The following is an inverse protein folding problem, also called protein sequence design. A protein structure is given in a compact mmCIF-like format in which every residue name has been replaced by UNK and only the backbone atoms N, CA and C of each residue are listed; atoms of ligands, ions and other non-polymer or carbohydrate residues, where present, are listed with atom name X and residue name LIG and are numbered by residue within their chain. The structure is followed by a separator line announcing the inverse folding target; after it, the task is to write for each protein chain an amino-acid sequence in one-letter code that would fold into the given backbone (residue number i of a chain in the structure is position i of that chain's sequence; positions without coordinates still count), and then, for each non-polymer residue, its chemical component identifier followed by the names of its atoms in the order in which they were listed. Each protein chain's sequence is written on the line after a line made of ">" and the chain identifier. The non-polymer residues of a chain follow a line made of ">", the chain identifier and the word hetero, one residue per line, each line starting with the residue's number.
data_IF_661124688128
#
_entry.id   IF_661124688128
#
_cell.length_a   1.000
_cell.length_b   1.000
_cell.length_c   1.000
_cell.angle_alpha   90.00
_cell.angle_beta   90.00
_cell.angle_gamma   90.00
#
_symmetry.space_group_name_H-M   'P 1'
#
loop_
_entity.id
_entity.type
_entity.pdbx_description
1 polymer ?
#
# COMPACT_ATOMS: atom_id res chain seq x y z
N UNK A 1 -29.34 14.50 20.30
CA UNK A 1 -28.86 13.45 19.52
C UNK A 1 -28.11 12.57 19.70
N UNK A 2 -28.09 11.28 20.13
CA UNK A 2 -27.59 10.20 20.06
C UNK A 2 -26.06 10.06 18.69
N UNK A 3 -24.93 10.48 18.47
CA UNK A 3 -23.80 10.13 17.79
C UNK A 3 -24.22 8.83 17.37
N UNK A 4 -24.23 7.92 16.29
CA UNK A 4 -24.36 6.91 15.83
C UNK A 4 -22.91 6.66 15.13
N UNK A 5 -22.51 5.79 15.36
CA UNK A 5 -20.72 5.50 15.31
C UNK A 5 -21.34 4.35 14.44
N UNK A 6 -21.39 4.13 13.01
CA UNK A 6 -21.89 2.95 11.95
C UNK A 6 -20.13 2.20 12.40
N UNK A 7 -20.38 0.80 13.07
CA UNK A 7 -19.25 0.12 13.19
C UNK A 7 -19.05 -0.81 12.22
N UNK A 8 -19.80 -1.03 11.47
CA UNK A 8 -20.51 -2.34 10.11
C UNK A 8 -19.33 -2.66 9.46
N UNK A 9 -18.47 -1.73 9.20
CA UNK A 9 -17.48 -1.45 8.44
C UNK A 9 -15.57 -1.53 9.21
N UNK A 10 -14.74 -2.49 9.87
CA UNK A 10 -13.72 -2.21 10.10
C UNK A 10 -13.12 -1.35 9.40
N UNK A 11 -12.13 0.02 9.65
CA UNK A 11 -11.40 0.94 8.97
C UNK A 11 -10.12 -0.01 8.75
N UNK A 12 -9.64 -0.41 7.39
CA UNK A 12 -8.48 -0.68 7.27
C UNK A 12 -7.38 -0.32 8.20
N UNK A 13 -6.36 -1.03 9.10
CA UNK A 13 -5.41 -0.43 9.82
C UNK A 13 -4.39 0.16 8.76
N UNK A 14 -4.29 1.38 8.64
CA UNK A 14 -3.54 2.26 7.87
C UNK A 14 -1.82 2.68 8.17
N UNK A 15 -1.39 2.27 9.47
CA UNK A 15 -0.85 2.39 10.14
C UNK A 15 -0.01 1.09 10.49
N UNK A 16 -0.79 0.15 10.00
CA UNK A 16 0.05 -1.50 10.48
C UNK A 16 0.92 -2.04 9.67
N UNK A 17 2.09 -2.76 10.30
CA UNK A 17 2.95 -3.24 9.57
C UNK A 17 2.96 -4.38 8.43
N UNK A 18 1.66 -4.91 8.12
CA UNK A 18 1.08 -5.59 6.74
C UNK A 18 1.00 -4.21 5.88
N UNK A 19 -0.23 -3.12 6.37
CA UNK A 19 -0.23 -2.18 5.63
C UNK A 19 1.25 -1.48 4.81
N UNK A 20 2.36 -0.92 6.07
CA UNK A 20 3.98 -0.70 5.55
C UNK A 20 4.65 -1.38 4.77
N UNK A 21 4.39 -3.04 4.89
CA UNK A 21 4.95 -3.58 4.30
C UNK A 21 4.43 -3.92 2.60
N UNK A 22 2.94 -4.12 2.69
CA UNK A 22 2.65 -3.85 1.47
C UNK A 22 2.97 -2.95 0.21
N UNK A 23 2.72 -1.50 0.68
CA UNK A 23 3.36 -0.23 0.20
C UNK A 23 5.00 -0.54 -0.11
N UNK A 24 5.56 -0.72 0.73
CA UNK A 24 6.93 -0.87 0.53
C UNK A 24 7.23 -2.06 -0.54
N UNK A 25 6.45 -3.24 -0.74
CA UNK A 25 7.22 -4.37 -1.83
C UNK A 25 6.61 -3.80 -3.15
N UNK A 26 5.28 -3.18 -2.99
CA UNK A 26 4.78 -2.83 -4.21
C UNK A 26 6.11 -1.36 -4.45
N UNK A 27 5.96 -0.45 -3.95
CA UNK A 27 7.23 0.62 -4.32
C UNK A 27 8.35 -0.21 -5.15
N UNK A 28 9.23 -1.38 -4.61
CA UNK A 28 10.26 -1.74 -4.98
C UNK A 28 10.16 -2.17 -6.30
N UNK A 29 9.12 -2.94 -5.97
CA UNK A 29 8.75 -3.98 -7.53
C UNK A 29 8.61 -3.12 -8.53
N UNK A 30 7.30 -1.88 -8.68
CA UNK A 30 7.75 -0.87 -9.51
C UNK A 30 9.52 0.22 -9.86
N UNK A 31 10.21 0.24 -8.50
CA UNK A 31 11.16 0.42 -8.79
C UNK A 31 12.29 -0.25 -9.92
N UNK A 32 12.48 -1.63 -9.11
CA UNK A 32 12.84 -2.41 -9.78
C UNK A 32 12.37 -3.14 -11.62
N UNK A 33 10.88 -2.68 -11.89
CA UNK A 33 10.65 -2.56 -13.29
C UNK A 33 11.52 -1.31 -13.77
N UNK A 34 11.18 -0.25 -13.21
CA UNK A 34 12.16 1.21 -14.12
C UNK A 34 13.42 0.94 -13.93
N UNK A 35 14.47 0.03 -13.32
CA UNK A 35 15.72 -0.27 -13.65
C UNK A 35 16.10 -1.11 -15.06
N UNK A 36 14.62 -2.01 -14.63
CA UNK A 36 14.91 -3.21 -15.57
C UNK A 36 14.94 -2.29 -17.05
N UNK A 37 14.21 -1.69 -17.35
CA UNK A 37 13.53 -1.24 -18.57
C UNK A 37 14.93 0.07 -18.90
N UNK A 38 15.08 0.55 -18.19
CA UNK A 38 16.57 1.62 -17.96
C UNK A 38 17.84 0.91 -18.69
N UNK A 39 18.10 -0.40 -17.67
CA UNK A 39 18.96 -1.70 -18.21
C UNK A 39 18.93 -2.09 -19.65
N UNK A 40 17.73 -2.36 -20.02
CA UNK A 40 17.55 -3.62 -21.07
C UNK A 40 17.67 -2.52 -22.40
N UNK A 41 17.13 -1.10 -22.04
CA UNK A 41 17.08 -0.34 -22.87
C UNK A 41 15.53 -0.79 -23.99
N UNK A 42 14.78 -1.09 -23.51
CA UNK A 42 13.39 -1.34 -23.76
C UNK A 42 12.30 0.14 -23.49
#
# INVERSE_FOLDING_TARGET
>A
MTHWHDSMVDQPETAGPAYAAGWTISGLAVLGVILGIWVLGI
#
